data_IF_707541345039
#
_entry.id   IF_707541345039
#
_cell.length_a   1.000
_cell.length_b   1.000
_cell.length_c   1.000
_cell.angle_alpha   90.00
_cell.angle_beta   90.00
_cell.angle_gamma   90.00
#
_symmetry.space_group_name_H-M   'P 1'
#
loop_
_entity.id
_entity.type
_entity.pdbx_description
1 polymer ?
#
# COMPACT_ATOMS: atom_id res chain seq x y z
N UNK A 1 38.17 -16.04 -17.11
CA UNK A 1 37.06 -16.44 -16.85
C UNK A 1 36.63 -16.42 -15.58
N UNK A 2 35.32 -15.18 -15.39
CA UNK A 2 34.76 -14.65 -14.19
C UNK A 2 34.02 -15.71 -13.31
N UNK A 3 34.01 -16.42 -12.04
CA UNK A 3 34.04 -17.33 -11.38
C UNK A 3 31.95 -17.05 -11.01
N UNK A 4 31.29 -17.83 -11.59
CA UNK A 4 29.90 -18.01 -11.53
C UNK A 4 28.96 -17.36 -10.01
N UNK A 5 30.08 -17.24 -9.01
CA UNK A 5 29.23 -17.34 -7.86
C UNK A 5 29.80 -16.18 -7.06
N UNK A 6 30.06 -14.79 -7.55
CA UNK A 6 30.47 -13.65 -6.91
C UNK A 6 29.20 -12.93 -7.13
N UNK A 7 27.73 -13.65 -6.79
CA UNK A 7 26.63 -12.78 -6.82
C UNK A 7 26.92 -12.01 -5.58
N UNK A 8 27.51 -10.61 -5.72
CA UNK A 8 27.15 -9.23 -4.65
C UNK A 8 26.07 -9.05 -3.49
N UNK A 9 26.05 -9.34 -2.35
CA UNK A 9 25.14 -9.31 -1.78
C UNK A 9 24.31 -7.69 -1.85
N UNK A 10 22.88 -7.88 -1.91
CA UNK A 10 22.13 -6.56 -2.21
C UNK A 10 22.16 -6.08 -1.46
N UNK A 11 22.68 -4.52 -1.95
CA UNK A 11 22.39 -3.40 -1.21
C UNK A 11 21.25 -2.49 -0.77
N UNK A 12 21.13 -2.49 0.57
CA UNK A 12 19.67 -1.52 0.91
C UNK A 12 19.49 -0.90 2.03
N UNK A 13 18.82 0.43 1.54
CA UNK A 13 18.48 1.57 2.79
C UNK A 13 17.32 1.24 3.47
N UNK A 14 17.49 1.19 4.57
CA UNK A 14 16.10 0.97 5.53
C UNK A 14 16.13 2.53 6.14
N UNK A 15 14.55 2.58 5.88
CA UNK A 15 13.86 3.38 6.61
C UNK A 15 12.73 2.97 7.82
N UNK A 16 12.80 3.23 8.92
CA UNK A 16 11.69 2.55 9.83
C UNK A 16 10.89 4.07 10.56
N UNK A 17 9.62 4.32 10.43
CA UNK A 17 8.94 5.43 10.51
C UNK A 17 8.40 5.00 11.61
N UNK A 18 8.83 6.41 12.69
CA UNK A 18 8.40 6.51 13.76
C UNK A 18 7.34 7.36 14.67
N UNK A 19 6.15 6.72 15.29
CA UNK A 19 5.63 7.74 15.90
C UNK A 19 5.34 7.08 17.08
N UNK A 20 6.19 7.40 18.38
CA UNK A 20 5.31 7.33 19.69
C UNK A 20 5.80 5.49 19.69
N UNK A 21 6.92 5.37 19.11
CA UNK A 21 7.05 4.10 19.33
C UNK A 21 7.93 3.14 20.34
N UNK A 22 8.33 3.62 21.40
CA UNK A 22 8.89 3.06 22.57
C UNK A 22 8.58 1.85 22.90
N UNK A 23 7.66 1.45 23.38
CA UNK A 23 7.10 -0.21 23.10
C UNK A 23 7.31 -1.10 22.41
N UNK A 24 7.67 -0.89 20.98
CA UNK A 24 7.75 -1.49 19.66
C UNK A 24 9.11 -1.79 18.98
N UNK A 25 9.84 -0.50 19.36
CA UNK A 25 10.95 -0.15 18.36
C UNK A 25 12.28 -1.06 18.31
N UNK A 26 12.05 -1.74 19.89
CA UNK A 26 13.33 -2.46 20.20
C UNK A 26 13.59 -3.55 19.52
N UNK A 27 12.68 -4.01 19.42
CA UNK A 27 12.02 -5.71 18.50
C UNK A 27 12.10 -5.14 17.10
N UNK A 28 11.48 -4.31 16.65
CA UNK A 28 11.38 -3.70 15.18
C UNK A 28 13.21 -3.26 15.01
N UNK A 29 14.27 -2.58 15.25
CA UNK A 29 15.62 -3.12 15.07
C UNK A 29 16.00 -3.61 15.14
N UNK A 30 16.40 -4.40 16.38
CA UNK A 30 16.77 -5.52 16.34
C UNK A 30 16.78 -6.77 15.30
N UNK A 31 15.33 -6.39 14.70
CA UNK A 31 15.07 -7.43 13.39
C UNK A 31 15.87 -7.12 12.18
N UNK A 32 15.85 -5.85 12.20
CA UNK A 32 16.75 -5.15 11.01
C UNK A 32 18.02 -5.50 11.60
N UNK A 33 18.75 -5.48 12.51
CA UNK A 33 19.90 -5.79 12.70
C UNK A 33 20.68 -7.04 12.06
N UNK A 34 19.33 -7.84 12.26
CA UNK A 34 19.16 -9.38 12.54
C UNK A 34 19.62 -9.92 10.66
N UNK A 35 18.96 -9.65 10.17
CA UNK A 35 18.54 -9.74 8.37
C UNK A 35 20.36 -10.14 7.84
N UNK A 36 20.03 -11.21 7.41
CA UNK A 36 21.12 -12.34 6.72
C UNK A 36 21.02 -12.17 4.71
N UNK A 37 22.14 -12.11 4.75
CA UNK A 37 22.30 -12.13 2.90
C UNK A 37 21.69 -10.85 2.14
N UNK A 38 22.00 -9.85 3.05
CA UNK A 38 22.20 -8.51 2.65
C UNK A 38 23.11 -7.90 2.98
N UNK A 39 23.43 -6.74 2.55
CA UNK A 39 24.19 -5.37 3.04
C UNK A 39 23.40 -4.47 3.35
N UNK A 40 23.20 -3.92 4.41
CA UNK A 40 22.88 -2.83 4.74
C UNK A 40 23.56 -1.26 4.51
N UNK A 41 23.08 -0.46 3.92
CA UNK A 41 23.78 0.51 3.09
C UNK A 41 23.86 1.76 4.16
N UNK A 42 22.60 2.08 5.06
CA UNK A 42 22.61 2.56 6.02
C UNK A 42 20.34 2.52 6.39
N UNK A 43 20.68 2.59 8.27
CA UNK A 43 19.26 2.61 8.56
C UNK A 43 19.13 3.75 9.29
N UNK A 44 17.56 4.35 8.94
CA UNK A 44 17.13 5.35 9.19
C UNK A 44 16.15 5.06 10.34
N UNK A 45 15.95 5.87 11.20
CA UNK A 45 14.54 6.00 12.28
C UNK A 45 14.38 7.50 11.79
N UNK A 46 13.34 7.68 11.08
CA UNK A 46 12.62 8.62 10.66
C UNK A 46 11.70 9.21 11.22
N UNK A 47 11.43 10.32 12.51
CA UNK A 47 10.47 10.02 13.89
C UNK A 47 9.78 11.21 13.64
N UNK A 48 8.56 10.67 13.15
CA UNK A 48 7.32 11.66 13.24
C UNK A 48 6.70 12.28 14.34
N UNK A 49 8.05 13.19 14.88
CA UNK A 49 7.44 13.88 16.37
C UNK A 49 6.95 13.28 17.26
N UNK A 50 7.53 12.49 17.86
CA UNK A 50 7.03 11.99 18.88
C UNK A 50 7.53 12.24 20.39
N UNK A 51 6.86 12.04 20.93
CA UNK A 51 6.95 12.45 22.61
C UNK A 51 7.03 11.68 23.41
N UNK A 52 7.20 10.44 23.02
CA UNK A 52 8.00 9.24 24.02
C UNK A 52 8.90 9.06 24.08
N UNK A 53 9.65 8.43 24.53
CA UNK A 53 11.14 7.96 24.94
C UNK A 53 11.83 6.99 23.78
N UNK A 54 11.23 6.94 22.54
CA UNK A 54 11.79 6.40 21.44
C UNK A 54 13.32 6.75 20.90
N UNK A 55 12.81 7.81 21.05
CA UNK A 55 14.23 8.68 20.51
C UNK A 55 15.57 8.50 21.27
N UNK A 56 15.33 8.82 22.90
CA UNK A 56 16.26 8.29 23.73
C UNK A 56 16.76 6.71 23.60
N UNK A 57 15.39 5.57 23.49
CA UNK A 57 15.91 4.28 23.36
C UNK A 57 16.77 4.43 22.08
N UNK A 58 16.70 4.91 21.19
CA UNK A 58 17.45 4.36 20.19
C UNK A 58 18.90 5.34 19.64
N UNK A 59 19.15 6.40 20.72
CA UNK A 59 20.51 7.25 20.62
C UNK A 59 21.38 6.14 21.54
N UNK A 60 20.50 5.65 22.77
CA UNK A 60 20.94 4.72 23.68
C UNK A 60 21.76 3.26 22.95
N UNK A 61 20.95 2.69 22.46
CA UNK A 61 20.72 0.91 21.93
C UNK A 61 21.32 0.71 20.63
N UNK A 62 21.01 1.67 19.78
CA UNK A 62 21.18 1.73 18.51
C UNK A 62 21.96 2.46 17.61
N UNK A 63 23.19 3.32 18.29
CA UNK A 63 24.17 4.07 17.46
C UNK A 63 23.91 4.37 16.31
N UNK A 64 24.79 3.30 15.69
CA UNK A 64 24.27 2.89 14.29
C UNK A 64 23.07 2.87 13.42
N UNK A 65 22.02 3.93 13.98
CA UNK A 65 20.91 4.45 13.32
C UNK A 65 20.62 5.48 13.11
N UNK A 66 20.63 6.73 12.00
CA UNK A 66 20.69 7.91 11.98
C UNK A 66 19.12 8.09 12.21
N UNK A 67 19.51 9.08 13.07
CA UNK A 67 17.63 9.75 13.40
C UNK A 67 17.68 11.38 12.71
N UNK A 68 16.20 11.11 12.07
CA UNK A 68 15.71 11.98 11.07
C UNK A 68 14.02 12.52 12.00
N UNK A 69 14.25 13.83 12.60
CA UNK A 69 12.93 14.45 13.63
C UNK A 69 12.56 15.43 12.34
N UNK A 70 11.06 14.85 11.82
CA UNK A 70 10.13 16.11 11.60
C UNK A 70 9.59 16.79 12.42
N UNK A 71 9.21 18.25 12.56
CA UNK A 71 9.04 19.36 13.36
C UNK A 71 7.65 19.15 13.16
N UNK A 72 6.56 18.36 12.71
CA UNK A 72 5.54 18.27 12.89
C UNK A 72 4.71 16.67 12.53
N UNK A 73 3.59 16.01 13.33
CA UNK A 73 3.57 14.75 12.85
C UNK A 73 2.16 15.22 12.02
N UNK A 74 2.44 14.90 10.75
CA UNK A 74 2.14 15.44 8.95
C UNK A 74 1.16 13.88 8.74
N UNK A 75 1.33 12.67 9.62
CA UNK A 75 1.01 11.00 9.03
C UNK A 75 2.05 10.33 8.50
N UNK A 76 2.12 9.36 7.96
CA UNK A 76 3.65 8.94 8.16
C UNK A 76 4.24 8.96 6.44
N UNK A 77 3.50 9.44 5.67
CA UNK A 77 3.88 9.63 4.12
C UNK A 77 4.83 10.66 4.11
N UNK A 78 4.95 11.75 4.97
CA UNK A 78 6.37 12.51 4.99
C UNK A 78 7.45 12.24 5.50
N UNK A 79 6.89 11.60 6.51
CA UNK A 79 8.24 10.27 6.83
C UNK A 79 9.49 9.43 5.97
N UNK A 80 8.14 9.04 5.56
CA UNK A 80 8.32 7.63 3.98
C UNK A 80 9.20 8.56 3.02
N UNK A 81 8.80 9.53 2.50
CA UNK A 81 9.23 10.24 1.82
C UNK A 81 11.09 11.10 2.08
N UNK A 82 10.79 10.97 3.72
CA UNK A 82 12.64 11.68 3.77
C UNK A 82 13.24 10.71 3.47
N UNK A 83 12.68 9.08 4.31
CA UNK A 83 13.64 8.14 3.90
C UNK A 83 13.81 8.07 2.77
N UNK A 84 12.73 8.09 1.92
CA UNK A 84 12.88 7.62 0.10
C UNK A 84 14.05 8.61 -0.10
N UNK A 85 14.13 9.88 -0.06
CA UNK A 85 15.26 10.82 -0.51
C UNK A 85 16.53 10.58 -0.19
N UNK A 86 16.73 10.56 1.09
CA UNK A 86 18.58 10.21 2.11
C UNK A 86 18.48 8.40 1.53
N UNK A 87 17.85 8.13 0.96
CA UNK A 87 18.23 6.53 0.93
C UNK A 87 19.56 6.59 -0.61
N UNK A 88 20.61 5.64 -0.37
CA UNK A 88 22.10 5.75 -1.25
C UNK A 88 22.21 4.40 -2.21
N UNK A 89 21.16 3.85 -1.49
CA UNK A 89 20.75 2.57 -2.14
C UNK A 89 19.91 2.18 -3.62
N UNK A 90 19.92 1.73 -4.66
CA UNK A 90 18.99 1.29 -5.36
C UNK A 90 17.56 1.27 -4.80
N UNK A 91 17.31 0.38 -3.50
CA UNK A 91 16.39 -0.16 -3.20
C UNK A 91 16.78 0.49 -1.54
N UNK A 92 15.09 0.75 -0.75
CA UNK A 92 14.65 0.88 -0.07
C UNK A 92 13.74 0.15 0.72
N UNK A 93 13.91 -0.47 1.52
CA UNK A 93 13.19 -1.26 2.39
C UNK A 93 12.54 0.15 3.53
N UNK A 94 10.72 0.45 3.17
CA UNK A 94 10.17 1.59 4.08
C UNK A 94 9.54 0.20 4.90
N UNK A 95 9.12 0.68 6.37
CA UNK A 95 9.00 -0.20 7.62
C UNK A 95 8.31 1.00 8.55
N UNK A 96 7.29 0.21 9.18
CA UNK A 96 6.44 0.72 10.68
C UNK A 96 7.38 -0.17 11.63
N UNK A 97 7.02 1.07 12.95
CA UNK A 97 8.00 1.36 13.74
C UNK A 97 7.45 -0.23 14.84
N UNK A 98 6.54 -1.23 14.52
CA UNK A 98 5.54 -2.17 14.91
C UNK A 98 5.79 -3.26 14.00
N UNK A 99 6.89 -3.54 13.26
CA UNK A 99 6.91 -4.09 12.30
C UNK A 99 8.43 -5.52 12.75
N UNK A 100 8.06 -6.57 12.91
CA UNK A 100 8.94 -7.43 13.54
C UNK A 100 9.51 -8.43 12.22
N UNK A 101 11.22 -8.35 11.48
CA UNK A 101 10.70 -9.26 10.24
C UNK A 101 11.90 -10.39 10.54
N UNK A 102 11.72 -11.58 9.78
CA UNK A 102 12.28 -12.85 9.71
C UNK A 102 13.16 -12.15 8.95
N UNK A 103 14.93 -13.11 9.57
CA UNK A 103 16.08 -12.39 9.21
C UNK A 103 16.34 -12.74 7.78
N UNK A 104 15.47 -13.56 7.22
CA UNK A 104 15.51 -14.05 5.28
C UNK A 104 14.35 -12.73 4.75
N UNK A 105 14.08 -11.82 4.81
CA UNK A 105 12.66 -11.41 4.80
C UNK A 105 13.21 -10.15 3.59
N UNK A 106 14.53 -9.57 3.66
CA UNK A 106 14.77 -8.38 2.82
C UNK A 106 15.42 -9.06 1.68
N UNK A 107 16.34 -10.20 2.00
CA UNK A 107 17.19 -11.42 0.81
C UNK A 107 15.91 -11.72 0.00
N UNK A 108 14.87 -12.18 0.85
CA UNK A 108 13.59 -13.07 -0.02
C UNK A 108 12.82 -11.70 -1.34
N UNK A 109 12.92 -10.31 -0.69
CA UNK A 109 12.25 -9.40 -1.38
C UNK A 109 13.41 -9.00 -2.82
N UNK A 110 14.26 -9.11 -2.16
CA UNK A 110 15.85 -8.74 -3.19
C UNK A 110 15.58 -9.76 -4.47
N UNK A 111 15.56 -11.02 -4.34
CA UNK A 111 15.34 -11.89 -5.18
C UNK A 111 14.49 -11.69 -6.56
N UNK A 112 12.94 -11.28 -5.87
CA UNK A 112 11.87 -11.04 -6.65
C UNK A 112 12.58 -9.41 -7.54
N UNK A 113 13.11 -8.82 -6.83
CA UNK A 113 13.57 -7.62 -8.05
C UNK A 113 14.85 -8.43 -8.78
N UNK A 114 15.69 -9.34 -8.43
CA UNK A 114 16.52 -10.07 -9.52
C UNK A 114 15.87 -10.77 -10.44
N UNK A 115 14.06 -11.44 -10.24
CA UNK A 115 13.84 -11.84 -11.27
C UNK A 115 13.05 -11.00 -12.08
N UNK A 116 12.47 -9.96 -11.20
CA UNK A 116 11.49 -8.91 -12.34
C UNK A 116 12.23 -7.49 -12.05
N UNK A 117 13.51 -7.50 -13.09
CA UNK A 117 14.36 -6.09 -12.93
C UNK A 117 13.00 -4.72 -13.17
N UNK A 118 11.80 -5.00 -13.71
CA UNK A 118 10.83 -4.03 -13.77
C UNK A 118 9.77 -3.83 -12.69
N UNK A 119 10.04 -4.61 -11.67
CA UNK A 119 9.34 -4.26 -10.25
C UNK A 119 10.09 -2.89 -9.96
N UNK A 120 8.69 -2.39 -9.00
CA UNK A 120 8.92 -1.10 -8.77
C UNK A 120 8.29 -0.84 -7.22
N UNK A 121 8.27 -2.19 -6.44
CA UNK A 121 7.76 -2.20 -4.90
C UNK A 121 7.55 -4.26 -4.76
N UNK A 122 7.91 -4.28 -4.11
CA UNK A 122 7.83 -5.91 -3.42
C UNK A 122 7.97 -5.92 -1.80
N UNK A 123 6.74 -6.73 -1.50
CA UNK A 123 6.01 -6.54 -0.34
C UNK A 123 6.11 -8.29 0.56
N UNK A 124 6.40 -8.47 1.64
CA UNK A 124 6.26 -9.84 1.82
C UNK A 124 5.08 -9.93 2.86
N UNK A 125 4.39 -11.15 3.33
CA UNK A 125 3.25 -11.84 4.51
C UNK A 125 3.48 -11.04 5.28
N UNK A 126 2.60 -10.50 5.94
CA UNK A 126 2.88 -9.86 7.54
C UNK A 126 1.88 -10.99 8.06
N UNK A 127 2.20 -11.34 9.15
CA UNK A 127 1.53 -12.32 10.56
C UNK A 127 1.33 -11.37 11.67
N UNK A 128 0.67 -12.07 12.59
CA UNK A 128 0.13 -11.27 13.48
C UNK A 128 1.21 -11.65 14.80
N UNK A 129 2.15 -11.11 15.29
CA UNK A 129 3.37 -11.19 16.15
C UNK A 129 3.07 -12.58 17.46
N UNK A 130 1.79 -11.71 17.75
CA UNK A 130 1.57 -12.81 19.17
C UNK A 130 0.47 -13.89 18.66
N UNK A 131 -0.09 -14.38 17.21
CA UNK A 131 -0.71 -15.84 16.64
C UNK A 131 0.02 -15.51 14.95
N UNK A 132 1.45 -16.13 15.13
CA UNK A 132 2.15 -16.59 14.03
C UNK A 132 1.68 -17.23 12.93
N UNK A 133 0.52 -18.39 13.04
CA UNK A 133 -0.14 -18.89 12.02
C UNK A 133 -1.15 -17.83 11.91
N UNK A 134 -1.74 -17.00 12.42
CA UNK A 134 -2.74 -15.85 11.53
C UNK A 134 -2.04 -15.15 10.72
N UNK A 135 -2.32 -15.09 9.59
CA UNK A 135 -2.20 -14.31 8.04
C UNK A 135 -3.17 -12.48 8.54
N UNK A 136 -2.25 -11.83 8.62
CA UNK A 136 -2.80 -10.78 8.67
C UNK A 136 -2.93 -9.74 7.31
N UNK A 137 -1.90 -9.90 6.61
CA UNK A 137 -1.71 -9.62 5.09
C UNK A 137 -1.07 -10.59 4.17
N UNK A 138 -1.11 -10.68 3.22
CA UNK A 138 -0.84 -11.63 1.71
C UNK A 138 -1.26 -10.53 0.62
N UNK A 139 -0.78 -9.94 0.69
CA UNK A 139 -1.00 -8.83 -0.89
C UNK A 139 -2.09 -8.31 -0.72
N UNK A 140 -2.34 -7.16 -1.89
CA UNK A 140 -4.10 -6.54 -2.12
C UNK A 140 -4.33 -6.46 -3.14
N UNK A 141 -5.68 -7.11 -3.25
CA UNK A 141 -6.52 -6.95 -4.30
C UNK A 141 -7.50 -5.71 -4.40
N UNK A 142 -7.51 -4.43 -5.80
CA UNK A 142 -8.41 -3.50 -6.28
C UNK A 142 -9.64 -3.79 -6.50
N UNK A 143 -10.86 -4.33 -5.59
CA UNK A 143 -12.34 -3.72 -6.38
C UNK A 143 -12.54 -3.24 -7.21
N UNK A 144 -12.66 -2.57 -8.28
CA UNK A 144 -13.25 -1.48 -9.36
C UNK A 144 -13.59 -0.17 -8.72
N UNK A 145 -14.79 -0.51 -7.31
CA UNK A 145 -15.53 -0.25 -6.75
C UNK A 145 -14.82 0.76 -5.92
N UNK A 146 -13.33 1.07 -6.08
CA UNK A 146 -12.57 1.68 -4.81
C UNK A 146 -12.53 1.09 -3.48
N UNK A 147 -12.39 -0.43 -3.43
CA UNK A 147 -12.39 -1.39 -2.24
C UNK A 147 -10.97 -2.03 -2.06
N UNK A 148 -10.42 -2.24 -1.14
CA UNK A 148 -8.96 -2.61 -0.96
C UNK A 148 -9.86 -4.02 -0.36
N UNK A 149 -10.01 -5.13 -1.13
CA UNK A 149 -10.00 -6.55 0.09
C UNK A 149 -8.25 -6.90 0.33
N UNK A 150 -8.10 -6.60 1.43
CA UNK A 150 -6.75 -7.35 1.63
C UNK A 150 -7.38 -9.09 2.11
N UNK A 151 -6.72 -10.11 1.28
CA UNK A 151 -7.57 -11.13 1.08
C UNK A 151 -6.04 -11.99 1.87
N UNK A 152 -5.88 -12.66 2.17
CA UNK A 152 -4.47 -13.89 2.19
C UNK A 152 -4.77 -14.42 1.15
N UNK A 153 -4.12 -14.35 -0.04
CA UNK A 153 -4.24 -14.58 -1.48
C UNK A 153 -3.33 -15.99 -0.66
N UNK A 154 -4.12 -17.21 -1.23
CA UNK A 154 -3.67 -18.75 -1.09
C UNK A 154 -2.65 -18.63 -2.18
N UNK A 155 -1.95 -17.81 -2.46
CA UNK A 155 -0.47 -18.08 -3.54
C UNK A 155 0.59 -18.20 -2.49
N UNK A 156 1.06 -19.56 -2.96
CA UNK A 156 2.56 -19.50 -2.83
C UNK A 156 3.20 -19.20 -3.94
N UNK A 157 4.81 -18.59 -2.92
CA UNK A 157 5.58 -18.00 -4.01
C UNK A 157 5.20 -16.38 -4.32
N UNK A 158 6.22 -15.91 -5.46
CA UNK A 158 6.15 -14.30 -6.32
C UNK A 158 4.99 -14.52 -7.33
N UNK A 159 3.88 -13.35 -6.55
CA UNK A 159 2.74 -13.44 -7.50
C UNK A 159 2.69 -11.51 -7.59
N UNK A 160 2.49 -11.46 -8.85
CA UNK A 160 1.93 -10.18 -9.58
C UNK A 160 1.10 -9.51 -8.53
N UNK A 161 0.65 -8.33 -7.91
CA UNK A 161 -0.49 -7.58 -7.38
C UNK A 161 -0.87 -6.24 -7.88
N UNK A 162 -1.89 -5.63 -7.87
CA UNK A 162 -2.00 -3.85 -8.25
C UNK A 162 -1.27 -3.07 -7.28
N UNK A 163 -1.46 -3.35 -5.70
CA UNK A 163 -0.60 -2.70 -4.50
C UNK A 163 -0.27 -3.71 -3.84
N UNK A 164 0.64 -2.93 -3.06
CA UNK A 164 1.37 -3.96 -1.75
C UNK A 164 1.11 -2.68 -0.35
N UNK A 165 1.27 -3.24 0.85
CA UNK A 165 1.48 -2.58 1.72
C UNK A 165 2.92 -2.16 2.19
N UNK A 166 2.87 -0.95 2.61
CA UNK A 166 4.43 -0.15 3.17
C UNK A 166 4.59 -0.72 4.48
N UNK A 167 3.70 -1.49 5.09
CA UNK A 167 4.18 -1.54 6.58
C UNK A 167 5.40 -2.44 6.57
N UNK A 168 5.66 -2.86 5.05
CA UNK A 168 7.37 -3.57 5.57
C UNK A 168 7.46 -3.98 3.91
N UNK A 169 8.03 -3.02 3.23
CA UNK A 169 8.03 -2.89 1.80
C UNK A 169 9.51 -2.26 1.02
N UNK A 170 10.14 -3.35 0.25
CA UNK A 170 11.23 -2.85 -0.91
C UNK A 170 10.86 -1.97 -1.69
N UNK A 171 11.37 -0.98 -1.82
CA UNK A 171 10.87 0.04 -3.30
C UNK A 171 12.40 0.15 -3.69
N UNK A 172 12.07 -0.13 -5.03
CA UNK A 172 13.21 0.82 -6.28
C UNK A 172 12.66 2.35 -6.04
N UNK A 173 13.73 2.89 -5.36
CA UNK A 173 13.87 4.42 -5.07
C UNK A 173 14.20 5.13 -6.80
N UNK A 174 14.29 5.19 -7.72
CA UNK A 174 14.19 5.87 -9.18
C UNK A 174 12.93 5.68 -9.23
N UNK A 175 12.03 4.86 -9.08
CA UNK A 175 10.81 4.59 -9.70
C UNK A 175 9.87 5.17 -8.67
N UNK A 176 9.93 4.54 -7.88
CA UNK A 176 9.25 5.47 -6.64
C UNK A 176 9.29 7.04 -6.73
N UNK A 177 10.94 7.79 -6.62
CA UNK A 177 10.71 8.68 -6.87
C UNK A 177 10.40 9.64 -8.45
N UNK A 178 10.47 8.94 -8.93
CA UNK A 178 9.71 9.11 -10.64
C UNK A 178 8.19 8.92 -11.08
N UNK A 179 7.74 8.93 -9.81
CA UNK A 179 6.05 8.51 -9.92
C UNK A 179 5.62 9.78 -9.01
N UNK A 180 6.34 10.32 -7.96
CA UNK A 180 6.04 11.34 -7.33
C UNK A 180 6.13 10.97 -5.67
N UNK A 181 6.75 9.68 -5.46
CA UNK A 181 6.73 9.24 -3.76
C UNK A 181 5.07 9.38 -3.21
N UNK A 182 5.77 9.13 -2.24
CA UNK A 182 3.79 8.81 -1.13
C UNK A 182 3.35 10.22 -1.44
N UNK A 183 1.88 10.24 -1.40
CA UNK A 183 1.27 11.63 -1.49
C UNK A 183 0.89 12.17 0.04
N UNK A 184 1.45 12.95 0.45
CA UNK A 184 1.30 13.11 1.39
C UNK A 184 -0.32 14.32 2.15
N UNK A 185 -1.07 14.28 1.19
CA UNK A 185 -2.66 14.17 1.28
C UNK A 185 -3.18 13.34 1.95
N UNK A 186 -2.56 11.62 1.85
CA UNK A 186 -3.28 10.65 2.46
C UNK A 186 -2.80 10.67 3.91
N UNK A 187 -3.69 10.83 4.78
CA UNK A 187 -2.81 11.04 5.99
C UNK A 187 -3.13 9.44 6.75
N UNK A 188 -4.50 8.76 6.52
CA UNK A 188 -4.12 7.29 7.17
C UNK A 188 -5.76 6.82 6.11
N UNK A 189 -4.59 5.43 5.68
CA UNK A 189 -5.58 4.55 4.80
C UNK A 189 -5.28 5.23 3.15
N UNK A 190 -5.49 4.34 2.34
CA UNK A 190 -4.84 4.43 1.30
C UNK A 190 -3.65 4.76 0.73
N UNK A 191 -2.58 5.30 1.65
CA UNK A 191 -1.49 6.29 1.29
C UNK A 191 -0.19 5.30 0.35
N UNK A 192 -0.41 4.02 1.12
CA UNK A 192 0.28 2.65 0.33
C UNK A 192 -0.14 2.62 -1.28
N UNK A 193 -1.49 2.26 -0.89
CA UNK A 193 -2.37 2.06 -2.13
C UNK A 193 -2.16 2.76 -3.40
N UNK A 194 -1.95 4.32 -3.05
CA UNK A 194 -2.02 5.38 -3.90
C UNK A 194 -0.59 5.18 -4.78
N UNK A 195 0.13 4.93 -4.05
CA UNK A 195 1.64 5.35 -4.45
C UNK A 195 1.69 4.21 -5.28
N UNK A 196 1.41 2.87 -4.72
CA UNK A 196 2.32 1.71 -5.15
C UNK A 196 1.16 1.01 -6.31
N UNK A 197 -0.24 1.47 -6.49
CA UNK A 197 -0.79 1.26 -7.67
C UNK A 197 -0.62 3.00 -8.89
N UNK A 198 0.14 3.92 -8.69
CA UNK A 198 0.90 4.69 -9.41
C UNK A 198 2.62 3.95 -10.17
N UNK A 199 3.00 2.92 -9.10
CA UNK A 199 3.50 2.20 -9.54
C UNK A 199 3.95 1.55 -10.78
N UNK A 200 2.14 0.93 -10.54
CA UNK A 200 1.62 -0.16 -11.42
C UNK A 200 1.16 0.39 -12.72
N UNK A 201 0.38 1.70 -12.30
CA UNK A 201 0.08 2.42 -13.71
C UNK A 201 1.30 2.65 -14.79
N UNK A 202 2.09 3.23 -13.89
CA UNK A 202 3.50 3.47 -14.99
C UNK A 202 4.09 2.34 -15.76
N UNK A 203 3.39 1.30 -15.32
CA UNK A 203 4.64 0.37 -16.36
C UNK A 203 5.39 -0.31 -14.80
N UNK A 204 5.47 0.22 -13.41
CA UNK A 204 6.55 -0.46 -12.58
C UNK A 204 5.53 -1.79 -12.10
N UNK A 205 5.68 -2.57 -12.04
CA UNK A 205 4.90 -3.83 -11.47
C UNK A 205 5.45 -4.21 -10.21
N UNK A 206 3.93 -4.15 -9.03
CA UNK A 206 4.27 -4.82 -7.74
C UNK A 206 3.94 -6.27 -7.48
N UNK A 207 5.02 -6.36 -6.69
CA UNK A 207 4.65 -7.97 -6.03
C UNK A 207 4.16 -8.56 -4.64
N UNK A 208 4.06 -9.34 -4.56
CA UNK A 208 4.11 -10.21 -2.85
C UNK A 208 4.97 -11.37 -3.55
N UNK A 209 6.00 -11.11 -2.05
CA UNK A 209 6.80 -12.35 -2.09
C UNK A 209 6.08 -13.20 -0.74
N UNK A 210 5.86 -14.51 -1.01
CA UNK A 210 4.91 -14.86 0.14
C UNK A 210 5.14 -15.66 1.23
N UNK A 211 6.80 -15.89 0.59
CA UNK A 211 7.62 -16.68 1.72
C UNK A 211 8.89 -15.40 2.45
N UNK A 212 8.57 -14.49 2.32
CA UNK A 212 9.05 -13.38 2.88
C UNK A 212 8.22 -13.17 3.90
N UNK A 213 8.49 -13.26 5.49
CA UNK A 213 7.43 -13.41 6.56
C UNK A 213 8.36 -12.18 7.44
N UNK A 214 6.91 -11.59 7.85
CA UNK A 214 7.27 -10.13 8.74
C UNK A 214 5.92 -10.44 9.59
N UNK A 215 5.88 -10.02 11.23
CA UNK A 215 5.53 -10.36 12.16
C UNK A 215 4.56 -8.86 12.50
N UNK A 216 3.76 -8.51 12.63
CA UNK A 216 3.15 -7.03 13.34
C UNK A 216 2.82 -7.35 14.94
N UNK A 217 3.67 -6.03 15.57
CA UNK A 217 3.04 -6.11 17.06
C UNK A 217 1.65 -5.34 17.16
N UNK A 218 0.40 -5.68 17.08
CA UNK A 218 -0.89 -4.85 16.99
C UNK A 218 -0.52 -3.72 17.71
N UNK A 219 -1.04 -2.57 17.38
CA UNK A 219 -1.74 -1.60 18.23
C UNK A 219 -3.14 -1.33 17.72
N UNK A 220 -4.17 -0.16 18.19
CA UNK A 220 -5.27 -0.16 18.06
C UNK A 220 -5.72 0.76 17.50
N UNK A 221 -6.80 0.69 16.60
CA UNK A 221 -6.57 2.15 15.17
C UNK A 221 -7.61 2.80 16.14
N UNK A 222 -7.70 3.92 16.31
CA UNK A 222 -8.01 5.44 16.42
C UNK A 222 -9.79 5.54 15.98
N UNK A 223 -10.50 5.77 16.36
CA UNK A 223 -11.64 6.51 15.63
C UNK A 223 -11.61 7.16 14.50
N UNK A 224 -10.55 7.85 14.33
CA UNK A 224 -10.44 9.21 13.00
C UNK A 224 -10.21 8.45 11.97
N UNK A 225 -9.84 6.65 11.87
CA UNK A 225 -9.73 6.13 10.91
C UNK A 225 -10.93 6.08 9.55
N UNK A 226 -12.48 5.53 10.57
CA UNK A 226 -13.79 5.87 9.73
C UNK A 226 -13.76 7.28 8.45
N UNK A 227 -13.45 8.46 9.06
CA UNK A 227 -12.99 9.62 7.85
C UNK A 227 -11.97 10.28 7.24
N UNK A 228 -11.01 9.54 7.81
CA UNK A 228 -9.97 9.15 6.30
C UNK A 228 -10.05 7.91 5.50
N UNK A 229 -10.28 6.90 5.77
CA UNK A 229 -11.18 5.92 4.66
C UNK A 229 -12.08 6.38 4.11
N UNK A 230 -13.15 6.50 4.45
CA UNK A 230 -14.13 7.65 3.51
C UNK A 230 -13.69 8.47 2.62
N UNK A 231 -13.09 9.33 2.54
CA UNK A 231 -12.19 10.51 1.89
C UNK A 231 -11.09 10.05 1.09
N UNK A 232 -10.24 9.11 1.34
CA UNK A 232 -9.08 8.69 0.97
C UNK A 232 -9.61 7.99 -0.45
N UNK A 233 -10.66 6.83 -0.53
CA UNK A 233 -10.99 6.00 -1.20
C UNK A 233 -11.32 7.12 -2.38
N UNK A 234 -12.32 7.94 -2.19
CA UNK A 234 -12.73 8.50 -3.07
C UNK A 234 -11.65 9.40 -3.60
N UNK A 235 -10.86 10.02 -2.92
CA UNK A 235 -9.62 10.88 -3.64
C UNK A 235 -8.78 9.84 -4.37
N UNK A 236 -8.59 8.58 -4.50
CA UNK A 236 -7.98 7.43 -4.63
C UNK A 236 -8.31 7.93 -6.20
N UNK A 237 -9.47 7.08 -6.11
CA UNK A 237 -10.20 6.85 -7.37
C UNK A 237 -10.36 7.86 -8.48
N UNK A 238 -10.91 9.07 -8.36
CA UNK A 238 -10.84 10.38 -8.58
C UNK A 238 -9.34 11.02 -9.33
N UNK A 239 -8.47 10.70 -8.29
CA UNK A 239 -6.88 10.81 -9.11
C UNK A 239 -6.30 9.87 -9.53
N UNK A 240 -6.81 8.39 -9.74
CA UNK A 240 -5.86 7.50 -9.90
C UNK A 240 -6.95 6.73 -11.09
N UNK A 241 -7.77 6.66 -10.94
CA UNK A 241 -8.68 5.33 -12.54
C UNK A 241 -8.77 7.07 -13.57
N UNK A 242 -8.85 6.25 -14.71
CA UNK A 242 -9.03 6.79 -16.06
C UNK A 242 -10.48 7.47 -16.07
N UNK A 243 -10.05 8.39 -16.97
CA UNK A 243 -11.53 9.39 -16.98
C UNK A 243 -12.87 8.43 -17.09
N UNK A 244 -13.07 7.59 -18.48
CA UNK A 244 -13.85 6.45 -18.40
C UNK A 244 -13.78 5.77 -17.55
N UNK A 245 -12.66 4.77 -16.97
CA UNK A 245 -13.15 4.19 -15.91
C UNK A 245 -13.65 4.76 -14.95
N UNK A 246 -13.92 6.10 -14.18
CA UNK A 246 -14.44 6.60 -13.34
C UNK A 246 -15.84 6.87 -13.12
N UNK A 247 -16.29 7.23 -14.61
CA UNK A 247 -17.50 7.43 -14.91
C UNK A 247 -18.50 5.63 -15.30
N UNK A 248 -17.76 4.88 -16.03
CA UNK A 248 -18.19 3.82 -16.01
C UNK A 248 -18.79 3.15 -14.43
N UNK A 249 -17.27 2.87 -13.37
CA UNK A 249 -17.97 2.59 -12.20
C UNK A 249 -18.50 3.18 -11.36
N UNK A 250 -18.51 4.29 -11.00
CA UNK A 250 -19.32 4.98 -10.38
C UNK A 250 -20.49 4.70 -9.86
N UNK A 251 -21.23 4.29 -10.22
CA UNK A 251 -22.86 3.62 -9.77
C UNK A 251 -22.72 2.44 -9.01
N UNK A 252 -21.57 1.33 -9.44
CA UNK A 252 -21.44 0.26 -8.13
C UNK A 252 -20.68 1.19 -6.96
N UNK A 253 -19.60 2.28 -7.41
CA UNK A 253 -18.82 2.62 -5.93
C UNK A 253 -20.05 3.73 -5.30
N UNK A 254 -20.81 4.30 -5.57
CA UNK A 254 -22.03 4.96 -4.83
C UNK A 254 -22.81 3.97 -4.10
N UNK A 255 -23.25 3.27 -4.76
CA UNK A 255 -23.95 1.71 -4.02
C UNK A 255 -22.93 0.73 -3.09
N UNK A 256 -21.70 1.12 -3.23
CA UNK A 256 -20.81 0.56 -2.07
C UNK A 256 -20.90 1.81 -0.86
N UNK A 257 -21.01 2.60 -1.39
CA UNK A 257 -20.85 4.29 -0.43
C UNK A 257 -21.97 4.72 0.51
N UNK A 258 -23.19 3.81 0.10
CA UNK A 258 -24.77 4.01 0.71
C UNK A 258 -24.47 2.93 1.81
N UNK A 259 -24.34 1.78 1.00
CA UNK A 259 -24.08 0.50 2.12
C UNK A 259 -22.97 0.84 3.35
N UNK A 260 -22.02 1.37 3.39
CA UNK A 260 -20.97 1.78 3.93
C UNK A 260 -21.40 2.41 5.06
N UNK A 261 -22.00 3.95 4.45
CA UNK A 261 -22.84 4.97 5.36
C UNK A 261 -24.06 3.81 6.19
N UNK A 262 -24.78 3.34 5.57
CA UNK A 262 -25.74 2.72 6.68
C UNK A 262 -25.18 1.71 8.10
N UNK A 263 -23.99 1.18 7.22
CA UNK A 263 -23.26 0.04 8.42
C UNK A 263 -22.54 1.31 9.42
N UNK A 264 -21.98 2.25 9.42
CA UNK A 264 -21.27 3.01 10.00
C UNK A 264 -22.64 3.81 10.87
N UNK A 265 -23.67 4.02 10.60
CA UNK A 265 -24.62 4.95 11.15
C UNK A 265 -25.20 3.23 12.17
N UNK A 266 -25.26 2.20 11.85
CA UNK A 266 -25.37 1.59 12.67
C UNK A 266 -24.56 1.53 14.20
N UNK A 267 -22.80 1.62 13.48
CA UNK A 267 -21.66 1.65 14.36
C UNK A 267 -21.79 2.77 15.54
N UNK A 268 -22.60 3.64 14.91
CA UNK A 268 -22.56 4.95 15.49
C UNK A 268 -20.98 5.86 15.17
N UNK A 269 -20.57 5.47 13.91
CA UNK A 269 -19.46 6.33 13.27
C UNK A 269 -20.15 7.46 12.37
N UNK A 270 -21.62 7.43 12.50
CA UNK A 270 -22.01 8.48 10.87
C UNK A 270 -21.42 9.35 10.43
N UNK A 271 -21.48 10.33 11.69
CA UNK A 271 -20.56 11.91 11.75
C UNK A 271 -19.25 11.66 10.98
N UNK A 272 -18.62 10.29 11.61
CA UNK A 272 -16.97 10.62 10.84
C UNK A 272 -17.18 10.22 9.48
N UNK A 273 -18.10 8.93 8.70
CA UNK A 273 -18.53 8.84 7.68
C UNK A 273 -18.88 10.03 6.94
N UNK A 274 -20.03 10.93 7.51
CA UNK A 274 -20.06 11.85 6.47
C UNK A 274 -19.24 13.23 6.11
N UNK A 275 -18.46 13.09 7.86
CA UNK A 275 -17.37 14.00 7.43
C UNK A 275 -16.61 13.90 6.65
N UNK A 276 -16.14 12.65 6.18
CA UNK A 276 -15.04 12.12 5.57
C UNK A 276 -15.93 12.33 3.60
N UNK A 277 -16.98 11.91 3.69
CA UNK A 277 -18.12 12.44 2.45
C UNK A 277 -17.76 13.49 1.48
N UNK A 278 -17.95 14.60 2.98
CA UNK A 278 -17.78 15.72 2.55
C UNK A 278 -16.53 16.37 2.32
N UNK A 279 -15.23 16.19 3.01
CA UNK A 279 -14.02 16.05 3.15
C UNK A 279 -13.58 15.64 1.03
N UNK A 280 -13.81 14.77 1.03
CA UNK A 280 -13.95 13.90 -0.45
C UNK A 280 -14.62 14.84 -1.47
N UNK A 281 -15.43 15.46 -1.36
CA UNK A 281 -17.00 16.58 -2.13
C UNK A 281 -15.52 17.90 -2.36
N UNK A 282 -15.73 18.14 -1.57
CA UNK A 282 -14.53 19.89 -1.76
C UNK A 282 -13.51 19.46 -2.16
N UNK A 283 -11.99 18.72 -2.19
CA UNK A 283 -10.86 18.91 -2.46
C UNK A 283 -10.84 18.69 -4.10
N UNK A 284 -11.42 19.71 -4.68
CA UNK A 284 -11.55 19.91 -6.19
C UNK A 284 -10.47 19.78 -7.12
N UNK A 285 -9.44 21.22 -6.09
CA UNK A 285 -8.23 22.01 -6.51
C UNK A 285 -7.09 20.89 -7.21
N UNK A 286 -6.70 20.67 -5.48
CA UNK A 286 -5.39 20.17 -5.66
C UNK A 286 -5.26 18.79 -5.90
N UNK A 287 -6.55 17.86 -6.15
CA UNK A 287 -6.61 16.73 -6.78
C UNK A 287 -6.76 17.01 -7.83
N UNK A 288 -7.01 18.12 -8.90
CA UNK A 288 -7.28 18.11 -10.29
C UNK A 288 -5.63 17.96 -10.84
N UNK A 289 -4.70 18.80 -10.33
CA UNK A 289 -3.42 18.79 -10.72
C UNK A 289 -2.47 17.52 -9.98
N UNK A 290 -3.03 16.95 -9.44
CA UNK A 290 -1.85 15.42 -8.95
C UNK A 290 -2.88 14.71 -10.02
N UNK A 291 -4.02 14.50 -9.87
CA UNK A 291 -4.81 13.31 -11.34
C UNK A 291 -4.12 14.02 -12.76
N UNK A 292 -3.80 15.25 -13.24
CA UNK A 292 -2.26 15.32 -14.25
C UNK A 292 -1.75 14.84 -13.99
N UNK A 293 -1.16 14.89 -13.45
CA UNK A 293 0.37 14.02 -13.25
C UNK A 293 0.83 12.93 -13.40
N UNK A 294 -0.69 12.07 -12.67
CA UNK A 294 -0.64 10.45 -12.54
C UNK A 294 -1.17 9.90 -13.90
N UNK A 295 -1.86 10.57 -14.73
CA UNK A 295 -2.13 11.01 -16.28
C UNK A 295 -1.87 10.70 -17.36
N UNK A 296 -0.12 11.81 -17.07
CA UNK A 296 0.31 11.65 -17.71
C UNK A 296 1.49 10.34 -17.67
N UNK A 297 1.61 9.48 -16.69
CA UNK A 297 2.23 8.82 -16.25
C UNK A 297 1.84 7.35 -16.94
N UNK A 298 0.68 7.04 -16.62
CA UNK A 298 -0.35 6.33 -17.14
C UNK A 298 0.14 4.99 -18.46
N UNK A 299 1.12 3.94 -18.26
CA UNK A 299 0.95 3.28 -19.31
C UNK A 299 0.39 1.89 -19.27
N UNK A 300 -0.53 1.76 -18.04
CA UNK A 300 -1.64 0.29 -17.95
C UNK A 300 -2.70 0.82 -18.08
N UNK A 301 -3.94 -0.07 -18.63
CA UNK A 301 -4.99 0.22 -18.24
C UNK A 301 -5.66 -0.06 -17.37
N UNK A 302 -6.61 0.51 -16.50
CA UNK A 302 -7.29 0.30 -15.17
C UNK A 302 -7.41 -1.36 -15.29
N UNK A 303 -8.19 -1.89 -16.37
CA UNK A 303 -8.99 -3.13 -16.73
C UNK A 303 -7.70 -4.24 -16.15
N UNK A 304 -6.39 -3.97 -16.16
CA UNK A 304 -5.46 -4.57 -15.95
C UNK A 304 -4.96 -4.63 -14.60
N UNK A 305 -5.45 -3.99 -13.81
CA UNK A 305 -4.57 -3.80 -12.34
C UNK A 305 -6.54 -4.03 -11.49
N UNK A 306 -7.82 -3.88 -11.87
CA UNK A 306 -8.68 -3.52 -11.33
C UNK A 306 -9.48 -4.88 -11.28
N UNK A 307 -10.06 -5.42 -10.14
CA UNK A 307 -10.84 -6.86 -10.28
C UNK A 307 -11.95 -6.45 -9.83
N UNK A 308 -13.14 -7.54 -10.57
CA UNK A 308 -14.08 -7.73 -9.66
C UNK A 308 -14.88 -8.63 -8.81
N UNK A 309 -13.78 -9.28 -8.04
CA UNK A 309 -13.48 -10.31 -6.97
C UNK A 309 -14.68 -10.54 -6.04
N UNK A 310 -14.80 -10.76 -5.12
CA UNK A 310 -15.58 -10.54 -3.81
C UNK A 310 -15.25 -9.72 -3.03
N UNK A 311 -16.28 -8.76 -2.63
CA UNK A 311 -16.00 -7.47 -1.69
C UNK A 311 -16.30 -8.28 -0.26
N UNK A 312 -15.73 -8.11 0.96
CA UNK A 312 -16.59 -8.75 1.63
C UNK A 312 -17.16 -7.87 3.28
N UNK A 313 -18.10 -7.76 3.06
CA UNK A 313 -18.92 -6.58 3.88
C UNK A 313 -18.75 -6.73 4.91
N UNK A 314 -18.51 -5.51 5.57
CA UNK A 314 -17.76 -5.65 7.39
C UNK A 314 -18.54 -6.85 8.06
N UNK A 315 -17.61 -7.83 8.51
CA UNK A 315 -17.87 -8.98 9.51
C UNK A 315 -18.42 -8.95 10.55
N UNK A 316 -19.53 -8.38 11.23
CA UNK A 316 -21.09 -8.20 11.72
C UNK A 316 -21.58 -8.42 10.89
N UNK A 317 -21.96 -8.45 9.47
CA UNK A 317 -23.01 -8.48 8.55
C UNK A 317 -23.32 -9.63 7.89
N UNK A 318 -21.90 -10.74 7.59
CA UNK A 318 -21.78 -12.00 7.03
C UNK A 318 -21.81 -12.94 8.54
N UNK A 319 -21.99 -12.09 9.95
CA UNK A 319 -22.14 -13.59 11.05
C UNK A 319 -23.39 -14.24 11.00
N UNK A 320 -24.91 -13.98 10.16
CA UNK A 320 -25.64 -14.97 10.55
C UNK A 320 -26.36 -14.97 9.04
N UNK A 321 -27.30 -15.75 8.36
CA UNK A 321 -27.24 -16.89 7.76
C UNK A 321 -28.02 -15.62 6.18
N UNK A 322 -29.21 -14.89 6.78
CA UNK A 322 -29.17 -14.29 5.95
C UNK A 322 -28.32 -12.82 5.89
N UNK A 323 -27.07 -12.26 6.50
CA UNK A 323 -26.16 -11.66 5.91
C UNK A 323 -25.09 -12.26 5.20
N UNK A 324 -24.83 -13.53 5.18
CA UNK A 324 -24.22 -14.23 3.87
C UNK A 324 -24.78 -14.01 3.03
N UNK A 325 -26.36 -14.83 2.73
CA UNK A 325 -27.14 -14.79 1.69
C UNK A 325 -27.05 -12.97 0.80
N UNK A 326 -27.21 -12.04 1.62
CA UNK A 326 -26.56 -10.70 1.62
C UNK A 326 -25.58 -10.41 0.83
N UNK A 327 -24.55 -10.94 1.19
CA UNK A 327 -23.46 -10.52 0.78
C UNK A 327 -23.03 -11.37 -0.19
N UNK A 328 -23.39 -12.31 -0.63
CA UNK A 328 -23.77 -13.31 -1.78
C UNK A 328 -24.22 -12.73 -3.18
N UNK A 329 -25.38 -11.91 -2.95
CA UNK A 329 -26.43 -11.17 -3.74
C UNK A 329 -25.20 -10.18 -4.42
N UNK A 330 -25.38 -9.25 -3.38
CA UNK A 330 -24.46 -7.97 -3.71
C UNK A 330 -23.25 -8.17 -4.30
N UNK A 331 -22.11 -9.16 -4.27
CA UNK A 331 -20.85 -9.82 -4.79
C UNK A 331 -21.32 -10.35 -6.41
N UNK A 332 -22.71 -11.21 -6.19
CA UNK A 332 -23.26 -11.37 -7.50
C UNK A 332 -23.24 -10.22 -8.45
N UNK A 333 -23.89 -9.18 -7.93
CA UNK A 333 -24.37 -8.06 -8.55
C UNK A 333 -22.69 -7.23 -9.07
N UNK A 334 -22.47 -7.16 -8.46
CA UNK A 334 -21.18 -6.17 -8.53
C UNK A 334 -20.00 -7.44 -9.88
N UNK A 335 -20.57 -8.46 -9.39
CA UNK A 335 -19.18 -9.36 -10.76
C UNK A 335 -19.81 -9.32 -11.92
N UNK A 336 -21.28 -9.39 -12.16
CA UNK A 336 -22.04 -9.56 -13.41
C UNK A 336 -21.82 -7.54 -13.95
N UNK A 337 -21.94 -6.82 -13.15
CA UNK A 337 -21.45 -5.81 -13.25
C UNK A 337 -19.55 -5.20 -13.91
N UNK A 338 -19.02 -5.78 -13.39
CA UNK A 338 -17.53 -5.71 -14.13
C UNK A 338 -17.14 -6.62 -15.30
N UNK A 339 -18.13 -7.71 -15.25
CA UNK A 339 -18.38 -8.70 -16.29
C UNK A 339 -18.22 -7.08 -17.89
N UNK A 340 -19.56 -6.47 -17.85
CA UNK A 340 -20.43 -5.66 -18.66
C UNK A 340 -19.39 -4.78 -18.59
N UNK A 341 -18.71 -4.44 -17.90
CA UNK A 341 -17.76 -2.58 -17.82
C UNK A 341 -16.38 -2.77 -18.49
N UNK A 342 -16.26 -4.07 -17.62
CA UNK A 342 -14.43 -4.34 -18.15
C UNK A 342 -14.39 -4.38 -19.33
N UNK A 343 -14.34 -5.22 -20.79
CA UNK A 343 -14.33 -4.51 -21.91
C UNK A 343 -14.40 -3.54 -22.38
N UNK A 344 -15.15 -2.39 -21.76
CA UNK A 344 -15.62 -0.89 -22.15
C UNK A 344 -14.26 -0.66 -21.58
N UNK A 345 -13.36 -0.65 -20.78
CA UNK A 345 -11.92 -0.60 -19.94
C UNK A 345 -11.11 -0.58 -20.75
N UNK A 346 -10.99 -1.38 -21.56
CA UNK A 346 -9.43 -2.21 -22.62
C UNK A 346 -9.39 -1.35 -23.85
N UNK A 347 -10.76 -0.86 -24.20
CA UNK A 347 -10.82 0.32 -25.44
C UNK A 347 -10.22 1.95 -25.16
N UNK A 348 -9.19 2.15 -24.06
CA UNK A 348 -8.66 3.29 -23.93
C UNK A 348 -7.37 3.41 -24.72
N UNK A 349 -7.33 4.59 -25.18
CA UNK A 349 -6.25 5.17 -26.41
C UNK A 349 -4.79 5.03 -26.35
N UNK A 350 -4.16 4.00 -25.46
CA UNK A 350 -2.75 3.26 -25.43
C UNK A 350 -2.58 2.57 -26.84
N UNK A 351 -3.64 2.20 -27.55
CA UNK A 351 -3.67 0.86 -28.61
C UNK A 351 -3.45 1.81 -30.01
N UNK A 352 -3.99 3.12 -29.75
CA UNK A 352 -3.48 4.14 -30.93
C UNK A 352 -2.03 4.80 -31.24
N UNK A 353 -1.36 4.48 -30.24
CA UNK A 353 0.10 5.24 -30.16
C UNK A 353 0.81 4.13 -30.48
N UNK A 354 0.82 2.93 -30.08
CA UNK A 354 1.76 1.46 -30.68
C UNK A 354 1.77 1.36 -31.95
N UNK A 355 0.55 1.29 -32.75
CA UNK A 355 0.67 0.94 -34.18
C UNK A 355 0.73 1.85 -34.71
N UNK A 356 1.28 3.25 -34.79
CA UNK A 356 2.40 4.30 -35.15
C UNK A 356 3.80 4.35 -35.21
N UNK A 357 4.31 3.19 -34.28
CA UNK A 357 5.70 3.17 -34.66
C UNK A 357 6.36 2.17 -35.07
N UNK A 358 5.58 1.10 -35.81
CA UNK A 358 5.65 0.02 -36.81
C UNK A 358 5.24 0.00 -38.05
N UNK A 359 5.30 1.00 -38.42
CA UNK A 359 5.28 1.74 -40.06
C UNK A 359 6.14 2.49 -40.09
#
# INVERSE_FOLDING_TARGET
>A
MSNPTDISLPRVSVAVINFNGAATLRPTLQSVFALQHIRLAEVFLVDNHSEDDSLALVRRDFPGVRVIGLPENRGPNPARNEGLRRATANWILIMDNDIVLANDYVMRLAEVFRAHPEAGAVSGQIRLHDQPDKVQYNGITLHYAGEIAARPLDACGTVRVPCVSAGAALFDCRRTLAVGGFDDDFIFGWEDGDLTFRLSLAGYPCYLASEAKAYHLRRARGRKWVRYQTRNRWWFMRKNYDRRTFWLVLPAAFSLQVCAGCFCLVKGQGGAFLKGTWDAARSGGALRAKRREVQRLRKVADADLLQGDRLDLPGGLTASRSGRLLNAVVNTGFRLYWRLVRPCLRRSRLNERWSMVDG
#
